data_IF_397792720718
#
_entry.id   IF_397792720718
#
_cell.length_a   1.000
_cell.length_b   1.000
_cell.length_c   1.000
_cell.angle_alpha   90.00
_cell.angle_beta   90.00
_cell.angle_gamma   90.00
#
_symmetry.space_group_name_H-M   'P 1'
#
loop_
_entity.id
_entity.type
_entity.pdbx_description
1 polymer ?
#
# COMPACT_ATOMS: atom_id res chain seq x y z
N UNK A 1 9.60 8.61 -6.73
CA UNK A 1 9.05 7.44 -6.90
C UNK A 1 7.59 7.61 -7.66
N UNK A 2 7.32 6.84 -8.52
CA UNK A 2 6.34 7.08 -9.31
C UNK A 2 5.49 6.11 -9.47
N UNK A 3 4.18 6.92 -9.43
CA UNK A 3 2.88 6.39 -8.79
C UNK A 3 2.48 5.77 -10.33
N UNK A 4 2.47 6.13 -11.20
CA UNK A 4 2.27 5.62 -12.56
C UNK A 4 2.68 4.30 -12.81
N UNK A 5 3.73 3.66 -12.29
CA UNK A 5 4.70 2.57 -12.52
C UNK A 5 4.22 1.52 -11.04
N UNK A 6 4.61 2.30 -10.03
CA UNK A 6 3.27 1.23 -9.31
C UNK A 6 1.79 0.62 -9.12
N UNK A 7 2.38 -0.52 -8.66
CA UNK A 7 0.91 -1.30 -8.60
C UNK A 7 0.72 -2.28 -7.48
N UNK A 8 -0.28 -2.19 -6.84
CA UNK A 8 -1.05 -3.16 -5.95
C UNK A 8 -1.22 -4.81 -6.62
N UNK A 9 -0.17 -5.63 -6.31
CA UNK A 9 -0.70 -6.92 -6.21
C UNK A 9 -1.86 -7.82 -5.63
N UNK A 10 -2.28 -6.78 -4.53
CA UNK A 10 -3.60 -7.35 -4.14
C UNK A 10 -4.99 -6.46 -4.23
N UNK A 11 -6.31 -6.79 -3.91
CA UNK A 11 -7.21 -5.91 -3.76
C UNK A 11 -7.11 -4.99 -3.19
N UNK A 12 -7.46 -3.59 -4.08
CA UNK A 12 -7.28 -2.10 -3.26
C UNK A 12 -8.14 -1.98 -2.50
N UNK A 13 -9.05 -3.18 -1.79
CA UNK A 13 -9.84 -2.81 -0.75
C UNK A 13 -8.78 -3.14 0.87
N UNK A 14 -8.45 -4.44 0.01
CA UNK A 14 -7.61 -5.09 1.37
C UNK A 14 -6.06 -4.18 1.21
N UNK A 15 -5.26 -3.62 0.41
CA UNK A 15 -4.34 -2.88 0.41
C UNK A 15 -4.99 -1.46 1.24
N UNK A 16 -6.05 -0.53 0.81
CA UNK A 16 -6.84 0.10 2.15
C UNK A 16 -6.92 -0.01 3.29
N UNK A 17 -7.54 -0.91 3.61
CA UNK A 17 -7.74 -1.45 5.39
C UNK A 17 -6.22 -1.77 5.94
N UNK A 18 -5.63 -2.30 5.05
CA UNK A 18 -4.10 -2.57 5.44
C UNK A 18 -3.03 -1.26 6.09
N UNK A 19 -3.58 -0.31 5.05
CA UNK A 19 -2.76 1.02 5.10
C UNK A 19 -3.61 2.24 6.24
N UNK A 20 -4.66 1.96 6.45
CA UNK A 20 -5.38 2.26 7.44
C UNK A 20 -4.63 1.26 8.94
N UNK A 21 -4.62 0.54 8.75
CA UNK A 21 -3.93 -0.49 10.06
C UNK A 21 -2.57 -0.04 10.12
N UNK A 22 -1.76 0.78 9.19
CA UNK A 22 -0.59 0.80 9.64
C UNK A 22 0.42 -0.04 8.95
N UNK A 23 -0.03 -0.92 8.23
CA UNK A 23 0.72 -2.17 7.90
C UNK A 23 1.73 -1.89 6.44
N UNK A 24 1.45 -0.15 5.78
CA UNK A 24 2.68 0.12 5.09
C UNK A 24 3.65 0.44 6.24
N UNK A 25 3.80 0.85 7.17
CA UNK A 25 5.31 1.27 7.99
C UNK A 25 5.58 -0.22 8.80
N UNK A 26 4.52 -1.40 9.39
CA UNK A 26 4.89 -2.26 10.17
C UNK A 26 5.05 -3.70 9.46
N UNK A 27 4.70 -3.53 8.40
CA UNK A 27 4.58 -4.53 7.28
C UNK A 27 5.35 -5.06 6.34
N UNK A 28 6.50 -5.20 6.06
CA UNK A 28 7.27 -4.99 4.65
C UNK A 28 6.96 -5.77 3.49
N UNK A 29 6.10 -7.17 3.69
CA UNK A 29 5.47 -7.83 2.53
C UNK A 29 4.35 -6.74 1.74
N UNK A 30 3.55 -5.76 3.19
CA UNK A 30 2.63 -5.38 2.68
C UNK A 30 3.12 -4.37 1.78
N UNK A 31 4.16 -3.45 2.23
CA UNK A 31 4.66 -2.09 1.79
C UNK A 31 5.51 -2.36 0.31
N UNK A 32 5.75 -3.61 -0.10
CA UNK A 32 6.89 -3.91 -1.09
C UNK A 32 6.28 -5.00 -2.08
N UNK A 33 5.47 -5.26 -1.38
CA UNK A 33 4.99 -7.09 -2.47
C UNK A 33 3.18 -6.47 -2.72
N UNK A 34 2.75 -6.63 -1.82
CA UNK A 34 1.28 -6.74 -1.96
C UNK A 34 0.67 -5.22 -2.22
N UNK A 35 0.93 -4.15 -1.51
CA UNK A 35 0.39 -2.90 -1.75
C UNK A 35 0.93 -1.81 -1.96
N UNK A 36 2.02 -2.06 -2.24
CA UNK A 36 2.93 -0.91 -3.25
C UNK A 36 2.59 0.45 -3.84
N UNK A 37 1.66 0.01 -4.39
CA UNK A 37 0.82 1.87 -5.02
C UNK A 37 0.27 2.32 -3.88
N UNK A 38 -0.41 1.07 -2.99
CA UNK A 38 -1.20 2.15 -1.71
C UNK A 38 -0.58 2.75 -1.04
N UNK A 39 0.29 1.84 -0.78
CA UNK A 39 1.43 2.17 0.62
C UNK A 39 2.30 3.59 0.26
N UNK A 40 2.79 3.58 -1.33
CA UNK A 40 3.56 4.26 -1.26
C UNK A 40 3.08 6.04 -1.84
N UNK A 41 1.38 5.82 -2.96
CA UNK A 41 1.19 6.79 -3.19
C UNK A 41 -0.28 7.37 -2.81
N UNK A 42 -0.84 6.74 -2.14
CA UNK A 42 -2.27 6.95 -1.32
C UNK A 42 -2.08 7.24 -0.05
N UNK A 43 -1.16 6.31 0.25
CA UNK A 43 -0.34 6.83 1.51
C UNK A 43 -2.10 6.28 2.89
N UNK A 44 -1.78 6.27 4.18
CA UNK A 44 -3.16 6.09 5.18
C UNK A 44 -3.20 7.57 4.60
N UNK A 45 -5.07 7.16 4.82
CA UNK A 45 -5.50 8.67 4.40
C UNK A 45 -5.49 9.50 5.79
N UNK A 46 -5.15 10.50 6.20
CA UNK A 46 -5.14 11.09 7.40
C UNK A 46 -6.25 11.74 7.30
#
# INVERSE_FOLDING_TARGET
>A
MDCSIEKDEFSITNCSNWADAGYCLSNNATRFLWCRKTCLCTGPQH
#
